data_IF_668690898813
#
_entry.id   IF_668690898813
#
_cell.length_a   1.000
_cell.length_b   1.000
_cell.length_c   1.000
_cell.angle_alpha   90.00
_cell.angle_beta   90.00
_cell.angle_gamma   90.00
#
_symmetry.space_group_name_H-M   'P 1'
#
loop_
_entity.id
_entity.type
_entity.pdbx_description
1 polymer ?
#
# COMPACT_ATOMS: atom_id res chain seq x y z
N UNK A 1 -16.67 7.02 -25.65
CA UNK A 1 -15.81 5.91 -26.64
C UNK A 1 -16.23 4.71 -26.64
N UNK A 2 -16.61 3.98 -27.67
CA UNK A 2 -17.59 3.27 -28.35
C UNK A 2 -16.97 1.91 -27.11
N UNK A 3 -18.39 1.33 -26.91
CA UNK A 3 -17.95 0.03 -26.05
C UNK A 3 -16.96 -1.32 -26.72
N UNK A 4 -17.56 -1.25 -27.90
CA UNK A 4 -16.76 -2.30 -29.06
C UNK A 4 -15.53 -2.07 -29.12
N UNK A 5 -14.67 -1.05 -29.13
CA UNK A 5 -13.45 -0.52 -29.01
C UNK A 5 -12.67 -1.04 -27.72
N UNK A 6 -13.15 -1.04 -26.46
CA UNK A 6 -13.00 -1.74 -25.18
C UNK A 6 -12.69 -2.80 -24.90
N UNK A 7 -13.63 -3.77 -25.53
CA UNK A 7 -13.99 -4.98 -25.89
C UNK A 7 -13.45 -5.58 -26.68
N UNK A 8 -12.57 -4.59 -27.77
CA UNK A 8 -11.26 -5.44 -29.08
C UNK A 8 -10.11 -4.74 -28.06
N UNK A 9 -9.93 -4.21 -27.22
CA UNK A 9 -8.88 -4.37 -26.53
C UNK A 9 -8.88 -4.86 -25.20
N UNK A 10 -9.87 -5.74 -24.52
CA UNK A 10 -9.63 -6.70 -23.71
C UNK A 10 -9.45 -7.77 -23.91
N UNK A 11 -9.68 -8.21 -25.60
CA UNK A 11 -9.65 -9.11 -25.80
C UNK A 11 -8.31 -9.89 -26.45
N UNK A 12 -7.55 -8.59 -26.44
CA UNK A 12 -5.73 -8.45 -26.42
C UNK A 12 -5.02 -9.01 -25.30
N UNK A 13 -5.60 -8.72 -24.33
CA UNK A 13 -4.95 -9.00 -23.06
C UNK A 13 -5.57 -10.23 -22.48
N UNK A 14 -7.04 -11.05 -22.37
CA UNK A 14 -6.87 -12.24 -22.08
C UNK A 14 -7.71 -12.69 -23.63
N UNK A 15 -7.21 -13.92 -23.95
CA UNK A 15 -7.40 -14.81 -25.08
C UNK A 15 -9.14 -15.30 -24.66
N UNK A 16 -9.49 -15.74 -23.75
CA UNK A 16 -10.75 -15.97 -23.20
C UNK A 16 -12.06 -15.28 -23.14
N UNK A 17 -13.49 -15.29 -23.57
CA UNK A 17 -13.98 -14.53 -23.10
C UNK A 17 -14.34 -14.04 -22.30
N UNK A 18 -14.87 -12.86 -21.84
CA UNK A 18 -15.46 -12.57 -20.34
C UNK A 18 -16.00 -12.96 -20.02
N UNK A 19 -16.24 -13.89 -18.70
CA UNK A 19 -17.83 -14.52 -17.87
C UNK A 19 -19.00 -13.30 -17.44
N UNK A 20 -18.37 -11.72 -17.16
CA UNK A 20 -19.17 -10.68 -17.37
C UNK A 20 -18.19 -10.01 -16.66
N UNK A 21 -19.16 -9.09 -17.41
CA UNK A 21 -18.74 -7.51 -17.82
C UNK A 21 -19.18 -6.34 -16.78
N UNK A 22 -18.62 -5.69 -15.89
CA UNK A 22 -19.25 -4.49 -14.87
C UNK A 22 -18.98 -3.64 -15.69
N UNK A 23 -19.67 -2.36 -15.31
CA UNK A 23 -19.42 -0.93 -15.86
C UNK A 23 -19.23 -0.45 -14.10
N UNK A 24 -17.82 0.22 -14.23
CA UNK A 24 -17.88 0.95 -12.81
C UNK A 24 -18.37 2.73 -12.73
N UNK A 25 -19.03 3.31 -11.75
CA UNK A 25 -18.85 4.42 -12.01
C UNK A 25 -18.22 5.31 -10.31
N UNK A 26 -17.81 4.44 -9.60
CA UNK A 26 -16.88 4.48 -7.98
C UNK A 26 -15.71 3.28 -8.71
N UNK A 27 -15.11 4.27 -7.33
CA UNK A 27 -13.88 2.96 -7.41
C UNK A 27 -13.87 1.66 -5.93
N UNK A 28 -13.17 0.82 -6.79
CA UNK A 28 -13.65 -0.32 -6.14
C UNK A 28 -12.12 -0.41 -5.40
N UNK A 29 -12.35 -1.92 -4.50
CA UNK A 29 -11.04 -2.64 -4.02
C UNK A 29 -9.66 -2.23 -4.98
N UNK A 30 -10.05 -2.75 -6.25
CA UNK A 30 -8.60 -2.57 -7.16
C UNK A 30 -8.05 -1.47 -8.04
N UNK A 31 -9.52 -0.39 -7.54
CA UNK A 31 -8.71 0.89 -8.04
C UNK A 31 -9.28 2.33 -6.98
N UNK A 32 -8.56 2.23 -5.94
CA UNK A 32 -8.56 2.79 -4.88
C UNK A 32 -7.94 4.01 -4.97
N UNK A 33 -7.42 4.45 -5.98
CA UNK A 33 -6.62 5.70 -6.08
C UNK A 33 -7.39 6.83 -6.98
N UNK A 34 -7.22 8.19 -6.36
CA UNK A 34 -8.16 9.08 -6.87
C UNK A 34 -7.91 9.31 -8.29
N UNK A 35 -6.73 9.08 -8.95
CA UNK A 35 -6.33 9.22 -10.34
C UNK A 35 -7.50 8.05 -11.35
N UNK A 36 -8.09 6.99 -10.75
CA UNK A 36 -9.14 6.37 -11.49
C UNK A 36 -10.24 7.30 -11.42
N UNK A 37 -10.44 8.30 -11.14
CA UNK A 37 -11.95 8.80 -11.08
C UNK A 37 -11.83 9.48 -12.49
N UNK A 38 -10.43 10.37 -12.61
CA UNK A 38 -10.29 10.77 -14.16
C UNK A 38 -10.75 9.58 -15.64
N UNK A 39 -10.69 8.42 -15.39
CA UNK A 39 -10.75 7.23 -15.99
C UNK A 39 -11.66 6.45 -16.12
N UNK A 40 -12.85 7.22 -15.47
CA UNK A 40 -14.57 6.65 -14.89
C UNK A 40 -15.51 7.07 -16.37
N UNK A 41 -16.56 6.12 -16.69
CA UNK A 41 -16.58 5.30 -16.34
C UNK A 41 -15.17 3.93 -16.54
N UNK A 42 -15.40 2.96 -15.69
CA UNK A 42 -14.53 1.71 -15.90
C UNK A 42 -14.75 0.92 -15.86
N UNK A 43 -14.61 -0.25 -17.07
CA UNK A 43 -15.40 -1.31 -17.56
C UNK A 43 -14.36 -2.08 -16.77
N UNK A 44 -14.82 -3.01 -16.06
CA UNK A 44 -14.37 -4.53 -15.72
C UNK A 44 -14.76 -5.96 -16.06
N UNK A 45 -14.03 -6.03 -16.81
CA UNK A 45 -13.94 -8.13 -17.25
C UNK A 45 -13.54 -8.74 -16.45
N UNK A 46 -14.15 -9.41 -16.49
CA UNK A 46 -14.24 -10.68 -14.96
C UNK A 46 -13.90 -12.17 -16.00
N UNK A 47 -12.87 -12.72 -15.58
CA UNK A 47 -12.70 -14.06 -16.80
C UNK A 47 -12.40 -15.19 -15.62
N UNK A 48 -13.23 -16.20 -15.82
CA UNK A 48 -13.47 -17.77 -15.61
C UNK A 48 -12.45 -18.57 -16.06
N UNK A 49 -11.11 -17.98 -16.48
CA UNK A 49 -9.72 -18.88 -16.55
C UNK A 49 -8.87 -19.57 -15.72
N UNK A 50 -8.41 -19.91 -16.16
CA UNK A 50 -7.48 -20.61 -14.60
C UNK A 50 -6.94 -19.79 -13.80
N UNK A 51 -6.52 -18.58 -14.23
CA UNK A 51 -6.30 -17.71 -12.93
C UNK A 51 -6.78 -16.57 -12.61
N UNK A 52 -8.42 -16.58 -13.24
CA UNK A 52 -9.19 -15.50 -12.79
C UNK A 52 -9.04 -14.52 -12.93
N UNK A 53 -8.76 -13.98 -14.39
CA UNK A 53 -7.94 -12.64 -13.89
C UNK A 53 -9.39 -11.57 -14.09
N UNK A 54 -8.79 -10.42 -13.75
CA UNK A 54 -9.88 -8.88 -13.78
C UNK A 54 -8.72 -8.28 -14.39
N UNK A 55 -9.76 -7.90 -15.59
CA UNK A 55 -8.85 -6.52 -16.30
C UNK A 55 -9.81 -5.10 -16.00
N UNK A 56 -9.54 -3.74 -15.76
CA UNK A 56 -10.14 -2.99 -15.81
C UNK A 56 -9.62 -1.86 -16.82
N UNK A 57 -10.56 -1.37 -17.76
CA UNK A 57 -10.60 -0.31 -19.07
C UNK A 57 -11.22 0.91 -18.70
N UNK A 58 -10.51 1.42 -18.98
CA UNK A 58 -11.06 3.22 -19.01
C UNK A 58 -12.10 2.96 -20.13
N UNK A 59 -13.00 3.61 -20.18
CA UNK A 59 -14.52 3.87 -20.98
C UNK A 59 -13.96 5.13 -21.67
N UNK A 60 -13.29 5.99 -21.19
CA UNK A 60 -12.99 7.20 -21.92
C UNK A 60 -11.97 7.28 -22.69
N UNK A 61 -10.87 6.49 -21.77
CA UNK A 61 -9.27 6.34 -22.51
C UNK A 61 -9.16 5.19 -23.61
N UNK A 62 -9.72 3.95 -23.39
CA UNK A 62 -9.64 2.68 -23.90
C UNK A 62 -8.13 2.02 -23.30
N UNK A 63 -7.35 3.08 -22.27
CA UNK A 63 -6.59 2.54 -21.49
C UNK A 63 -6.92 1.41 -20.47
N UNK A 64 -5.94 0.21 -19.87
CA UNK A 64 -6.43 -0.46 -18.96
C UNK A 64 -5.27 0.05 -17.98
N UNK A 65 -6.22 0.07 -17.05
CA UNK A 65 -5.94 1.05 -15.51
C UNK A 65 -5.37 -0.45 -14.42
N UNK A 66 -5.80 -1.23 -14.47
CA UNK A 66 -5.48 -2.37 -13.93
C UNK A 66 -5.72 -3.77 -14.64
N UNK A 67 -4.88 -4.95 -14.43
CA UNK A 67 -5.05 -6.14 -14.06
C UNK A 67 -4.39 -7.01 -12.88
N UNK A 68 -5.50 -8.20 -12.89
CA UNK A 68 -5.42 -8.93 -11.61
C UNK A 68 -5.09 -10.27 -11.54
N UNK A 69 -4.66 -11.09 -11.11
CA UNK A 69 -5.05 -12.18 -11.25
C UNK A 69 -5.63 -12.68 -10.08
N UNK A 70 -6.06 -14.08 -9.68
CA UNK A 70 -6.17 -14.74 -8.46
C UNK A 70 -4.98 -14.99 -7.09
N UNK A 71 -4.16 -15.36 -7.94
CA UNK A 71 -3.01 -15.53 -6.92
C UNK A 71 -2.58 -13.77 -6.34
N UNK A 72 -2.32 -12.72 -6.75
CA UNK A 72 -1.86 -11.94 -6.93
C UNK A 72 -2.97 -10.70 -5.65
N UNK A 73 -4.49 -11.07 -6.18
CA UNK A 73 -5.39 -10.68 -5.10
C UNK A 73 -5.38 -11.50 -3.94
N UNK A 74 -4.75 -12.68 -3.66
CA UNK A 74 -5.13 -13.37 -2.35
C UNK A 74 -3.59 -12.82 -1.51
N UNK A 75 -2.51 -12.98 -2.28
CA UNK A 75 -1.58 -12.27 -1.33
C UNK A 75 -1.91 -10.92 -1.07
N UNK A 76 -2.66 -9.95 -2.46
CA UNK A 76 -2.86 -8.73 -1.58
C UNK A 76 -3.83 -8.74 -0.30
N UNK A 77 -4.57 -9.65 -0.07
CA UNK A 77 -5.85 -9.56 1.21
C UNK A 77 -5.03 -10.05 2.09
N UNK A 78 -3.62 -10.67 2.12
CA UNK A 78 -2.75 -11.38 3.30
C UNK A 78 -1.69 -10.45 3.92
N UNK A 79 -1.03 -9.55 2.64
CA UNK A 79 -0.27 -8.71 2.93
C UNK A 79 -0.64 -7.02 2.69
N UNK A 80 -0.45 -6.31 1.79
CA UNK A 80 -0.32 -5.31 1.41
C UNK A 80 -1.93 -4.51 1.88
N UNK A 81 -2.92 -4.97 1.76
CA UNK A 81 -4.35 -4.37 1.85
C UNK A 81 -4.19 -4.30 3.49
N UNK A 82 -4.58 -5.90 4.64
CA UNK A 82 -4.17 -5.38 6.07
C UNK A 82 -2.69 -4.31 6.90
N UNK A 83 -1.74 -4.50 5.67
CA UNK A 83 -0.65 -3.76 6.50
C UNK A 83 -0.55 -1.81 5.88
N UNK A 84 -1.37 -1.84 4.91
CA UNK A 84 -1.60 -0.51 4.55
C UNK A 84 -2.92 0.30 4.71
N UNK A 85 -3.39 -0.82 5.51
CA UNK A 85 -5.44 -0.68 5.40
C UNK A 85 -5.81 -0.08 4.52
N UNK A 86 -5.33 -0.59 3.17
CA UNK A 86 -6.20 -0.16 1.74
C UNK A 86 -7.59 -1.04 1.73
N UNK A 87 -8.54 -0.88 2.75
CA UNK A 87 -9.91 -0.74 2.56
C UNK A 87 -10.95 0.08 2.34
N UNK A 88 -11.51 -0.06 1.25
CA UNK A 88 -12.70 1.23 0.35
C UNK A 88 -13.00 1.81 1.38
N UNK A 89 -13.49 1.80 2.22
CA UNK A 89 -14.33 2.63 3.33
C UNK A 89 -13.27 3.91 3.75
N UNK A 90 -11.90 3.26 4.08
CA UNK A 90 -11.02 4.30 4.61
C UNK A 90 -10.21 5.00 3.94
N UNK A 91 -9.87 4.01 2.89
CA UNK A 91 -8.70 4.48 1.32
C UNK A 91 -9.73 5.63 0.56
N UNK A 92 -10.70 5.53 0.31
CA UNK A 92 -11.46 6.55 -0.69
C UNK A 92 -11.04 7.66 -0.40
N UNK A 93 -11.37 7.78 0.98
CA UNK A 93 -10.55 9.17 1.29
C UNK A 93 -9.23 9.58 2.03
N UNK A 94 -8.45 10.26 1.24
CA UNK A 94 -6.94 10.17 1.23
C UNK A 94 -6.65 10.47 2.74
N UNK A 95 -7.52 11.88 3.27
CA UNK A 95 -6.95 12.54 4.72
C UNK A 95 -7.77 11.58 5.79
N UNK A 96 -8.79 11.20 5.71
CA UNK A 96 -9.34 9.86 6.35
C UNK A 96 -8.28 9.32 6.69
N UNK A 97 -8.04 8.75 5.71
CA UNK A 97 -6.61 7.30 5.80
C UNK A 97 -5.46 7.76 6.12
N UNK A 98 -4.61 8.74 5.96
CA UNK A 98 -4.11 9.35 6.50
C UNK A 98 -3.31 9.62 7.96
N UNK A 99 -4.82 10.15 8.16
CA UNK A 99 -4.78 10.54 9.87
C UNK A 99 -5.44 9.38 10.45
N UNK A 100 -5.79 8.73 9.75
CA UNK A 100 -6.15 7.28 10.70
C UNK A 100 -5.06 6.26 10.88
N UNK A 101 -3.53 5.84 10.17
CA UNK A 101 -2.67 5.47 9.74
C UNK A 101 -1.26 6.13 10.71
N UNK A 102 -1.37 7.42 10.71
CA UNK A 102 -0.73 8.51 10.97
C UNK A 102 -0.78 8.45 12.80
N UNK A 103 -1.89 8.48 13.01
CA UNK A 103 -2.57 8.39 14.76
C UNK A 103 -2.70 7.28 15.25
N UNK A 104 -3.04 6.04 14.41
CA UNK A 104 -2.40 4.62 15.26
C UNK A 104 -0.98 4.29 15.07
N UNK A 105 -0.24 4.90 13.95
CA UNK A 105 1.11 4.83 13.89
C UNK A 105 2.01 5.53 15.23
N UNK A 106 1.37 6.97 16.18
CA UNK A 106 2.00 7.37 16.95
C UNK A 106 1.36 6.40 18.15
N UNK A 107 -0.05 6.13 18.15
CA UNK A 107 -0.40 5.09 19.40
C UNK A 107 0.47 3.89 19.73
N UNK A 108 0.80 3.23 18.38
CA UNK A 108 1.56 2.26 18.59
C UNK A 108 3.25 2.62 18.73
N UNK A 109 3.71 3.06 18.49
CA UNK A 109 5.00 3.84 19.13
C UNK A 109 5.38 3.94 20.22
N UNK A 110 4.26 5.10 20.57
CA UNK A 110 3.88 5.25 22.19
C UNK A 110 4.22 3.81 23.05
N UNK A 111 3.07 2.67 22.41
CA UNK A 111 3.27 1.76 23.57
C UNK A 111 4.55 0.55 23.02
N UNK A 112 5.13 0.89 22.05
CA UNK A 112 6.13 0.30 21.88
C UNK A 112 7.11 1.08 22.64
N UNK A 113 7.51 2.23 22.81
CA UNK A 113 8.37 2.82 23.40
C UNK A 113 8.89 2.58 24.81
N UNK A 114 7.15 2.83 25.78
CA UNK A 114 6.94 2.38 27.16
C UNK A 114 7.35 0.77 27.36
N UNK A 115 6.71 -0.18 26.72
CA UNK A 115 7.17 -1.45 26.61
C UNK A 115 8.06 -1.62 26.70
N UNK A 116 9.59 -0.85 25.64
CA UNK A 116 11.05 -0.90 25.16
C UNK A 116 11.16 -0.78 26.76
N UNK A 117 10.84 0.37 27.16
CA UNK A 117 11.65 1.15 28.14
C UNK A 117 11.94 0.53 29.63
N UNK A 118 10.27 0.14 29.54
CA UNK A 118 9.90 -0.75 31.04
C UNK A 118 10.47 -2.23 30.99
N UNK A 119 10.77 -2.50 29.86
CA UNK A 119 11.39 -4.04 29.51
C UNK A 119 13.02 -4.10 29.90
N UNK A 120 13.72 -3.14 29.45
CA UNK A 120 15.12 -2.53 29.74
C UNK A 120 15.20 -2.14 31.44
N UNK A 121 14.68 -1.76 31.94
CA UNK A 121 14.83 -1.27 33.57
C UNK A 121 14.59 -2.99 34.05
N UNK A 122 13.40 -3.37 33.64
CA UNK A 122 13.61 -4.53 34.21
C UNK A 122 14.78 -6.01 34.33
N UNK A 123 14.87 -5.80 32.89
CA UNK A 123 16.17 -6.58 32.61
C UNK A 123 17.60 -6.35 33.48
N UNK A 124 18.08 -4.84 33.37
CA UNK A 124 18.69 -4.43 34.02
C UNK A 124 18.61 -4.38 35.70
N UNK A 125 17.71 -4.37 36.56
CA UNK A 125 17.17 -4.65 37.96
C UNK A 125 17.47 -6.26 38.05
N UNK A 126 17.72 -7.20 37.39
CA UNK A 126 17.62 -8.26 37.36
C UNK A 126 19.05 -8.62 37.18
N UNK A 127 19.52 -8.41 35.91
CA UNK A 127 21.18 -8.06 35.85
C UNK A 127 21.88 -7.73 37.48
N UNK A 128 21.56 -6.67 37.87
CA UNK A 128 22.12 -5.97 38.61
C UNK A 128 21.99 -7.28 40.29
N UNK A 129 20.91 -7.75 40.70
CA UNK A 129 20.82 -8.70 41.44
C UNK A 129 21.32 -9.78 41.03
N UNK A 130 21.20 -10.49 40.11
CA UNK A 130 21.79 -11.93 39.75
C UNK A 130 23.16 -12.33 39.06
N UNK A 131 23.36 -11.22 38.55
CA UNK A 131 24.46 -10.78 37.66
C UNK A 131 24.59 -12.21 36.38
N UNK A 132 23.81 -12.39 35.85
CA UNK A 132 23.37 -13.02 35.10
C UNK A 132 21.71 -12.98 34.29
N UNK A 133 21.78 -12.99 33.03
CA UNK A 133 20.90 -12.56 32.00
C UNK A 133 19.61 -13.85 32.24
N UNK A 134 19.02 -13.77 33.45
CA UNK A 134 17.54 -14.62 33.20
C UNK A 134 16.13 -13.84 33.64
N UNK A 135 15.69 -14.54 32.33
CA UNK A 135 13.76 -13.98 32.06
C UNK A 135 13.59 -13.71 33.78
N UNK A 136 13.12 -12.78 33.80
CA UNK A 136 12.23 -12.26 35.09
C UNK A 136 10.89 -13.40 35.42
N UNK A 137 10.18 -13.60 34.30
CA UNK A 137 8.71 -13.73 34.26
C UNK A 137 9.04 -15.43 34.57
N UNK A 138 8.11 -16.49 35.49
CA UNK A 138 7.49 -17.54 35.33
C UNK A 138 6.88 -18.28 34.48
N UNK A 139 5.30 -17.65 33.72
CA UNK A 139 4.74 -18.05 33.13
C UNK A 139 5.24 -17.73 31.40
N UNK A 140 4.56 -18.93 30.45
CA UNK A 140 5.47 -18.80 29.47
C UNK A 140 5.21 -17.75 28.82
N UNK A 141 3.86 -16.94 28.50
CA UNK A 141 3.68 -15.94 27.60
C UNK A 141 3.93 -14.67 27.86
N UNK A 142 4.39 -14.30 29.24
CA UNK A 142 5.01 -12.93 29.72
C UNK A 142 6.45 -13.35 29.54
N UNK A 143 7.09 -14.64 29.42
CA UNK A 143 8.47 -14.90 29.31
C UNK A 143 8.98 -14.84 27.73
N UNK A 144 8.20 -14.97 26.79
CA UNK A 144 8.19 -14.87 25.64
C UNK A 144 8.08 -13.50 24.70
N UNK A 145 7.29 -12.74 25.95
CA UNK A 145 6.72 -11.29 25.72
C UNK A 145 7.68 -10.54 26.12
N UNK A 146 8.56 -10.74 26.46
CA UNK A 146 9.92 -10.22 27.25
C UNK A 146 10.89 -10.17 26.80
N UNK A 147 11.06 -11.53 26.12
CA UNK A 147 12.33 -11.69 25.45
C UNK A 147 12.70 -11.44 24.11
N UNK A 148 11.28 -11.69 23.43
CA UNK A 148 11.26 -11.19 22.18
C UNK A 148 10.94 -9.21 21.79
N UNK A 149 10.34 -8.85 22.93
CA UNK A 149 10.29 -7.45 23.19
C UNK A 149 11.14 -6.93 23.34
N UNK A 150 12.06 -7.76 23.87
CA UNK A 150 13.66 -6.86 24.11
C UNK A 150 14.28 -6.77 23.04
N UNK A 151 14.32 -7.86 22.45
CA UNK A 151 15.24 -8.35 20.56
C UNK A 151 14.76 -7.41 19.55
N UNK A 152 13.54 -7.72 19.44
CA UNK A 152 12.31 -6.90 18.25
C UNK A 152 12.04 -5.41 18.58
N UNK A 153 11.50 -5.06 19.98
CA UNK A 153 11.22 -3.85 19.95
C UNK A 153 11.78 -2.50 19.84
N UNK A 154 13.06 -2.60 19.70
CA UNK A 154 13.99 -1.39 18.84
C UNK A 154 13.54 -1.57 17.51
N UNK A 155 13.47 -2.56 17.26
CA UNK A 155 12.75 -2.63 15.46
C UNK A 155 11.91 -1.82 14.88
N UNK A 156 10.62 -2.57 16.27
CA UNK A 156 9.20 -1.59 15.96
C UNK A 156 9.37 -0.36 15.99
N UNK A 157 10.07 0.04 16.82
CA UNK A 157 10.57 1.51 17.47
C UNK A 157 10.90 1.89 16.29
N UNK A 158 11.75 1.62 15.60
CA UNK A 158 12.41 2.16 14.29
C UNK A 158 11.37 1.97 13.19
N UNK A 159 10.46 1.05 13.06
CA UNK A 159 9.30 0.85 11.67
C UNK A 159 8.38 1.85 12.37
N UNK A 160 7.85 2.24 13.85
CA UNK A 160 7.13 2.96 14.02
C UNK A 160 7.41 4.73 13.47
N UNK A 161 8.38 4.74 13.79
CA UNK A 161 8.95 6.25 13.50
C UNK A 161 8.69 6.02 11.62
N UNK A 162 9.80 5.38 11.38
CA UNK A 162 9.58 5.97 9.66
C UNK A 162 8.87 5.16 8.97
N UNK A 163 7.44 4.22 9.48
CA UNK A 163 6.58 4.79 8.65
C UNK A 163 5.47 5.44 9.08
N UNK A 164 5.70 6.36 9.86
CA UNK A 164 4.80 7.71 10.58
C UNK A 164 5.75 9.06 9.45
N UNK A 165 6.75 8.64 9.72
CA UNK A 165 7.60 9.77 8.78
C UNK A 165 7.52 9.37 7.32
N UNK A 166 7.01 8.42 6.50
CA UNK A 166 6.99 8.02 5.30
C UNK A 166 5.63 8.41 4.57
N UNK A 167 4.48 8.38 5.39
CA UNK A 167 2.79 9.25 4.94
C UNK A 167 3.27 10.34 5.53
N UNK A 168 4.05 11.30 5.89
CA UNK A 168 4.46 12.92 6.28
C UNK A 168 5.16 13.72 4.99
N UNK A 169 4.54 14.58 4.60
CA UNK A 169 5.90 15.35 4.22
C UNK A 169 7.25 15.83 4.78
N UNK A 170 8.22 14.99 4.34
CA UNK A 170 9.28 15.48 5.13
C UNK A 170 9.30 16.90 5.69
N UNK A 171 9.67 17.41 7.14
CA UNK A 171 10.46 19.00 6.87
C UNK A 171 11.17 19.14 6.01
N UNK A 172 11.28 20.60 5.31
CA UNK A 172 12.19 21.10 4.86
C UNK A 172 13.28 21.35 5.56
N UNK A 173 13.25 21.22 7.08
CA UNK A 173 14.86 21.54 7.64
C UNK A 173 15.52 20.67 7.63
N UNK A 174 14.44 19.13 7.86
CA UNK A 174 15.35 17.55 7.86
C UNK A 174 16.00 17.47 6.27
N UNK A 175 15.08 17.97 4.69
CA UNK A 175 15.64 17.04 3.71
C UNK A 175 15.48 18.94 3.32
N UNK A 176 16.60 19.27 2.88
CA UNK A 176 16.62 20.78 2.23
C UNK A 176 16.40 20.63 0.69
N UNK A 177 15.80 19.58 -0.25
CA UNK A 177 15.59 19.19 -1.33
C UNK A 177 14.41 20.39 -1.80
N UNK A 178 14.50 21.04 -2.58
CA UNK A 178 13.28 21.79 -3.50
C UNK A 178 12.62 21.11 -4.32
N UNK A 179 12.71 19.98 -4.95
CA UNK A 179 11.83 18.69 -5.38
C UNK A 179 11.01 18.45 -4.54
N UNK A 180 9.77 18.86 -4.49
CA UNK A 180 8.62 17.89 -3.75
C UNK A 180 8.92 16.60 -4.83
N UNK A 181 9.52 15.07 -4.00
CA UNK A 181 9.08 13.96 -4.51
C UNK A 181 7.92 13.85 -4.01
N UNK A 182 6.74 13.77 -5.12
CA UNK A 182 5.23 12.99 -4.66
C UNK A 182 5.94 11.62 -4.48
N UNK A 183 6.02 10.85 -3.69
CA UNK A 183 5.60 9.36 -3.94
C UNK A 183 4.76 8.41 -4.50
N UNK A 184 4.20 9.55 -5.08
CA UNK A 184 3.01 8.97 -6.23
C UNK A 184 3.17 9.61 -7.33
N UNK A 185 3.42 8.89 -8.82
CA UNK A 185 3.75 9.70 -9.69
C UNK A 185 2.46 10.15 -10.12
N UNK A 186 1.69 11.11 -9.13
CA UNK A 186 0.76 11.48 -9.88
C UNK A 186 0.93 12.94 -10.84
N UNK A 187 2.55 13.47 -10.07
CA UNK A 187 3.10 14.64 -10.95
C UNK A 187 3.74 14.48 -12.34
N UNK A 188 4.05 13.36 -12.77
CA UNK A 188 4.60 12.33 -13.88
C UNK A 188 4.04 12.67 -14.51
N UNK A 189 2.62 12.61 -14.73
CA UNK A 189 1.61 12.95 -15.65
C UNK A 189 1.04 14.12 -16.17
N UNK A 190 1.45 15.32 -14.54
CA UNK A 190 0.80 16.38 -15.32
C UNK A 190 1.73 17.57 -16.06
N UNK A 191 3.24 16.68 -15.91
CA UNK A 191 4.29 17.54 -16.11
C UNK A 191 4.07 17.42 -17.97
N UNK A 192 3.97 18.34 -18.78
CA UNK A 192 3.91 18.81 -20.33
C UNK A 192 4.51 17.82 -20.92
N UNK A 193 2.97 17.13 -21.42
CA UNK A 193 3.38 15.56 -22.41
C UNK A 193 4.11 16.24 -23.81
N UNK A 194 5.21 15.58 -23.49
CA UNK A 194 6.37 15.72 -24.65
C UNK A 194 5.65 15.02 -25.84
N UNK A 195 5.53 15.92 -26.45
CA UNK A 195 5.36 15.82 -27.98
C UNK A 195 5.68 14.60 -28.55
N UNK A 196 4.71 14.03 -29.57
CA UNK A 196 4.94 12.49 -29.59
C UNK A 196 6.20 12.90 -31.05
N UNK A 197 6.50 13.43 -31.42
CA UNK A 197 7.67 13.93 -31.95
C UNK A 197 8.64 14.39 -31.74
N UNK A 198 9.08 14.29 -30.15
CA UNK A 198 10.05 13.82 -29.10
C UNK A 198 10.96 12.93 -29.47
N UNK A 199 9.93 12.05 -29.73
CA UNK A 199 10.25 10.42 -29.35
C UNK A 199 10.95 9.56 -30.82
N UNK A 200 12.32 9.66 -30.78
CA UNK A 200 13.14 9.08 -32.34
C UNK A 200 12.55 7.56 -32.25
N UNK A 201 11.91 6.75 -31.56
CA UNK A 201 11.78 5.24 -31.48
C UNK A 201 10.44 5.32 -32.86
N UNK A 202 10.64 4.60 -34.12
CA UNK A 202 9.62 4.56 -34.81
C UNK A 202 9.03 2.99 -34.23
N UNK A 203 7.97 2.94 -32.87
CA UNK A 203 7.40 1.44 -32.72
C UNK A 203 6.78 0.75 -34.06
N UNK A 204 6.75 1.14 -35.35
CA UNK A 204 6.10 0.08 -36.13
C UNK A 204 7.14 -0.88 -36.41
N UNK A 205 8.51 -0.82 -35.62
CA UNK A 205 9.54 -2.07 -36.69
C UNK A 205 9.22 -3.36 -35.66
#
# INVERSE_FOLDING_TARGET
MKFANVEAIAAKWVKAKPAKVDTLHEREQWILYERYEKAMPIYKFTYNDAEHHELFISGKTAEPQQFTTRTQRVWAWLGAIPHKFYYPCIRKDLDVWKTFITTGGIICLLAALSGLIYGIKIQTRVWRKKRKMVNPYKKADYKWHHAIGLVFGIFIVGWGISGSLAMQKVPKWIVPYEKEYSMFADDIWESDSLPLSSYKLDYRQ
#
